data_IF_919340495745
#
_entry.id   IF_919340495745
#
_cell.length_a   1.000
_cell.length_b   1.000
_cell.length_c   1.000
_cell.angle_alpha   90.00
_cell.angle_beta   90.00
_cell.angle_gamma   90.00
#
_symmetry.space_group_name_H-M   'P 1'
#
loop_
_entity.id
_entity.type
_entity.pdbx_description
1 polymer ?
#
# COMPACT_ATOMS: atom_id res chain seq x y z
N UNK A 1 6.75 -9.02 -6.14
CA UNK A 1 8.07 -8.82 -6.98
C UNK A 1 8.03 -8.36 -7.99
N UNK A 2 7.48 -8.10 -8.89
CA UNK A 2 7.28 -8.16 -10.46
C UNK A 2 7.13 -7.12 -10.35
N UNK A 3 6.13 -7.08 -9.35
CA UNK A 3 5.11 -5.20 -9.50
C UNK A 3 6.40 -4.44 -9.28
N UNK A 4 7.14 -4.44 -8.30
CA UNK A 4 7.72 -3.69 -7.62
C UNK A 4 8.79 -3.12 -8.98
N UNK A 5 9.02 -3.84 -9.91
CA UNK A 5 9.54 -3.23 -11.01
C UNK A 5 9.06 -2.59 -11.97
N UNK A 6 8.21 -2.89 -12.58
CA UNK A 6 7.09 -2.77 -13.46
C UNK A 6 6.42 -1.57 -13.70
N UNK A 7 5.92 -1.09 -11.96
CA UNK A 7 5.52 0.33 -11.34
C UNK A 7 6.32 1.28 -11.13
N UNK A 8 7.70 0.86 -11.18
CA UNK A 8 8.63 1.90 -11.34
C UNK A 8 8.40 3.13 -12.18
N UNK A 9 8.65 4.26 -11.51
CA UNK A 9 8.61 5.56 -12.47
C UNK A 9 10.44 5.88 -13.40
N UNK A 10 11.54 4.99 -12.75
CA UNK A 10 12.33 5.19 -12.71
C UNK A 10 13.12 5.05 -14.19
N UNK A 11 13.75 6.00 -14.65
CA UNK A 11 14.50 6.08 -15.94
C UNK A 11 15.87 6.42 -16.01
N UNK A 12 16.63 6.15 -15.02
CA UNK A 12 18.08 6.89 -14.92
C UNK A 12 18.40 5.26 -15.70
N UNK A 13 18.21 4.53 -15.95
CA UNK A 13 19.38 3.18 -16.80
C UNK A 13 18.64 2.75 -17.70
N UNK A 14 19.34 2.00 -18.83
CA UNK A 14 18.50 0.82 -19.49
C UNK A 14 17.61 0.12 -18.82
N UNK A 15 18.05 -0.50 -17.85
CA UNK A 15 17.13 -1.66 -17.24
C UNK A 15 16.45 -1.24 -16.54
N UNK A 16 15.97 0.24 -16.00
CA UNK A 16 14.99 0.36 -15.90
C UNK A 16 13.43 1.15 -16.84
N UNK A 17 14.24 1.35 -18.02
CA UNK A 17 13.80 1.70 -19.26
C UNK A 17 13.03 0.49 -20.14
N UNK A 18 14.07 -0.28 -20.09
CA UNK A 18 13.56 -1.85 -20.46
C UNK A 18 12.38 -2.26 -19.54
N UNK A 19 12.07 -2.37 -18.14
CA UNK A 19 11.00 -2.44 -17.34
C UNK A 19 9.59 -2.13 -18.08
N UNK A 20 9.68 -0.59 -18.34
CA UNK A 20 8.67 -0.07 -18.63
C UNK A 20 8.13 -0.92 -20.02
N UNK A 21 8.81 -0.70 -20.70
CA UNK A 21 8.19 -2.30 -22.56
C UNK A 21 7.94 -3.40 -22.32
N UNK A 22 8.49 -3.81 -20.80
CA UNK A 22 8.14 -5.80 -20.59
C UNK A 22 6.81 -5.55 -20.35
N UNK A 23 6.18 -6.85 -20.91
CA UNK A 23 5.13 -7.53 -21.10
C UNK A 23 5.08 -7.89 -19.93
N UNK A 24 4.05 -7.50 -18.76
CA UNK A 24 3.67 -8.54 -17.53
C UNK A 24 2.55 -9.56 -17.59
N UNK A 25 2.63 -10.42 -16.76
CA UNK A 25 1.75 -11.95 -16.78
C UNK A 25 0.21 -11.13 -17.03
N UNK A 26 -0.91 -11.45 -17.34
CA UNK A 26 -1.94 -11.17 -17.89
C UNK A 26 -2.72 -10.73 -16.34
N UNK A 27 -2.68 -11.48 -15.71
CA UNK A 27 -3.30 -11.37 -14.07
C UNK A 27 -2.61 -10.58 -13.64
N UNK A 28 -1.66 -9.83 -13.51
CA UNK A 28 -0.99 -8.79 -13.10
C UNK A 28 -1.26 -7.81 -13.38
N UNK A 29 -1.19 -7.53 -15.15
CA UNK A 29 -1.79 -6.34 -15.41
C UNK A 29 -3.32 -5.89 -15.24
N UNK A 30 -4.27 -6.95 -15.31
CA UNK A 30 -5.71 -7.01 -15.40
C UNK A 30 -5.87 -6.32 -13.15
N UNK A 31 -5.07 -6.60 -12.51
CA UNK A 31 -5.13 -6.39 -11.30
C UNK A 31 -4.64 -5.03 -11.13
N UNK A 32 -3.55 -4.59 -11.63
CA UNK A 32 -2.37 -3.32 -11.92
C UNK A 32 -4.09 -2.00 -12.45
N UNK A 33 -4.59 -2.46 -13.61
CA UNK A 33 -5.63 -1.82 -14.15
C UNK A 33 -7.04 -1.94 -13.46
N UNK A 34 -7.13 -2.73 -12.44
CA UNK A 34 -8.29 -2.38 -11.61
C UNK A 34 -8.82 -1.72 -10.36
N UNK A 35 -6.97 -1.59 -9.85
CA UNK A 35 -6.35 -1.09 -9.09
C UNK A 35 -6.32 0.62 -9.23
N UNK A 36 -5.32 0.81 -10.69
CA UNK A 36 -5.52 1.99 -11.21
C UNK A 36 -7.15 3.18 -11.61
N UNK A 37 -8.47 2.14 -11.84
CA UNK A 37 -9.18 2.64 -11.97
C UNK A 37 -10.07 3.25 -10.99
N UNK A 38 -9.99 2.74 -9.96
CA UNK A 38 -10.97 2.69 -8.25
C UNK A 38 -10.03 2.56 -6.89
N UNK A 39 -8.80 1.88 -7.41
CA UNK A 39 -7.95 1.54 -5.84
C UNK A 39 -8.73 0.24 -5.68
N UNK A 40 -9.81 -0.91 -6.42
CA UNK A 40 -9.80 -1.51 -5.58
C UNK A 40 -9.33 -2.87 -6.28
N UNK A 41 -9.04 -4.28 -5.51
CA UNK A 41 -7.79 -4.73 -5.59
C UNK A 41 -8.92 -6.27 -5.54
N UNK A 42 -9.05 -7.20 -6.80
CA UNK A 42 -9.18 -8.79 -6.54
C UNK A 42 -8.58 -9.18 -5.48
N UNK A 43 -9.43 -9.88 -4.34
CA UNK A 43 -9.10 -10.96 -3.11
C UNK A 43 -8.90 -12.26 -4.21
N UNK A 44 -7.41 -12.73 -4.05
CA UNK A 44 -7.76 -13.67 -4.34
C UNK A 44 -6.87 -14.86 -3.27
N UNK A 45 -7.57 -15.72 -2.77
CA UNK A 45 -7.40 -16.75 -1.31
C UNK A 45 -5.97 -17.48 -1.26
N UNK A 46 -5.74 -17.71 -2.41
CA UNK A 46 -4.48 -18.32 -2.65
C UNK A 46 -3.30 -17.28 -2.78
N UNK A 47 -3.00 -15.98 -2.45
CA UNK A 47 -1.90 -14.97 -2.48
C UNK A 47 -1.69 -14.96 -1.03
N UNK A 48 -0.21 -14.76 -1.22
CA UNK A 48 0.89 -14.57 -0.21
C UNK A 48 0.92 -13.13 0.55
N UNK A 49 0.26 -12.20 -0.73
CA UNK A 49 0.05 -10.95 -0.45
C UNK A 49 -1.42 -10.61 0.06
N UNK A 50 -1.92 -10.06 1.01
CA UNK A 50 -3.23 -9.59 1.50
C UNK A 50 -3.08 -8.31 0.84
N UNK A 51 -4.68 -7.50 1.02
CA UNK A 51 -5.19 -5.98 -0.07
C UNK A 51 -4.01 -5.11 0.71
N UNK A 52 -3.90 -4.85 2.34
CA UNK A 52 -2.71 -4.01 2.31
C UNK A 52 -2.04 -4.24 2.06
N UNK A 53 -1.06 -4.93 2.27
CA UNK A 53 -0.11 -5.10 1.30
C UNK A 53 0.06 -4.62 -0.04
N UNK A 54 -0.78 -5.09 -0.83
CA UNK A 54 -0.82 -4.52 -2.47
C UNK A 54 -0.84 -3.13 -2.72
N UNK A 55 -1.90 -2.58 -1.47
CA UNK A 55 -1.74 -0.64 -1.37
C UNK A 55 -0.60 0.14 -1.22
N UNK A 56 0.06 -0.76 0.07
CA UNK A 56 0.98 -0.15 0.52
C UNK A 56 2.16 -0.35 -0.60
N UNK A 57 2.42 -1.05 -1.18
CA UNK A 57 3.54 -1.31 -2.57
C UNK A 57 2.88 -0.77 -3.92
N UNK A 58 1.75 -0.39 -3.97
CA UNK A 58 1.61 0.40 -5.23
C UNK A 58 1.41 1.98 -4.78
N UNK A 59 0.85 2.35 -3.59
CA UNK A 59 1.31 3.90 -3.38
C UNK A 59 2.23 3.86 -2.73
N UNK A 60 3.54 3.41 -2.84
CA UNK A 60 4.77 3.67 -1.93
C UNK A 60 5.63 3.59 -3.17
N UNK A 61 5.50 3.17 -4.61
CA UNK A 61 5.67 3.40 -6.00
C UNK A 61 5.28 5.10 -6.36
N UNK A 62 4.43 5.35 -5.78
CA UNK A 62 3.67 6.57 -6.54
C UNK A 62 2.53 6.05 -7.25
N UNK A 63 1.93 5.11 -7.79
CA UNK A 63 0.67 4.61 -8.16
C UNK A 63 -0.42 4.62 -7.53
N UNK A 64 -0.96 5.63 -7.60
CA UNK A 64 -2.60 6.35 -7.27
C UNK A 64 -3.85 5.70 -8.15
N UNK A 65 -4.94 5.06 -7.63
CA UNK A 65 -6.22 5.55 -8.72
C UNK A 65 -6.71 6.71 -9.22
N UNK A 66 -6.78 6.24 -10.43
CA UNK A 66 -7.49 7.63 -11.21
C UNK A 66 -8.91 8.02 -10.56
N UNK A 67 -9.68 7.59 -9.81
CA UNK A 67 -11.00 7.97 -9.23
C UNK A 67 -11.04 6.84 -7.67
N UNK A 68 -12.14 7.10 -7.29
CA UNK A 68 -12.59 5.93 -6.09
C UNK A 68 -13.98 5.57 -6.53
N UNK A 69 -14.57 4.63 -5.46
CA UNK A 69 -15.89 3.78 -5.72
C UNK A 69 -17.04 4.72 -5.47
N UNK A 70 -17.98 5.05 -5.74
CA UNK A 70 -19.19 6.04 -5.73
C UNK A 70 -19.80 6.07 -4.12
N UNK A 71 -19.52 4.76 -3.93
CA UNK A 71 -19.65 5.12 -2.27
C UNK A 71 -19.40 5.68 -1.18
N UNK A 72 -18.28 6.02 -1.51
CA UNK A 72 -17.40 7.37 -0.95
C UNK A 72 -18.33 8.22 -1.35
N UNK A 73 -19.44 8.94 -2.04
CA UNK A 73 -20.01 9.84 -2.08
C UNK A 73 -21.12 9.96 -1.18
N UNK A 74 -21.51 8.75 -1.53
CA UNK A 74 -22.86 8.76 0.02
C UNK A 74 -22.31 8.57 1.59
N UNK A 75 -20.99 9.06 1.75
CA UNK A 75 -20.17 9.07 2.99
C UNK A 75 -20.67 10.72 3.29
N UNK A 76 -20.79 10.77 5.23
CA UNK A 76 -20.36 12.07 5.27
C UNK A 76 -18.79 12.45 5.66
N UNK A 77 -18.87 13.64 4.79
CA UNK A 77 -16.96 13.87 4.84
C UNK A 77 -16.73 14.10 6.19
N UNK A 78 -17.49 14.94 7.07
CA UNK A 78 -16.98 15.52 8.28
C UNK A 78 -16.87 14.46 9.48
N UNK A 79 -17.71 13.33 9.18
CA UNK A 79 -17.51 12.14 10.07
C UNK A 79 -16.05 11.47 9.36
N UNK A 80 -16.11 11.42 8.41
CA UNK A 80 -14.63 10.76 7.91
C UNK A 80 -13.58 11.10 8.25
N UNK A 81 -13.29 12.45 8.22
CA UNK A 81 -12.24 13.63 9.31
C UNK A 81 -11.83 13.20 10.46
N UNK A 82 -13.02 13.21 11.09
CA UNK A 82 -12.84 13.03 12.54
C UNK A 82 -12.76 11.58 13.11
N UNK A 83 -13.31 10.63 11.78
CA UNK A 83 -12.79 8.90 12.04
C UNK A 83 -11.14 9.09 12.05
N UNK A 84 -10.50 9.20 10.83
CA UNK A 84 -9.16 9.51 10.73
C UNK A 84 -8.19 9.77 11.74
N UNK A 85 -8.84 11.17 11.90
CA UNK A 85 -8.25 12.05 12.97
C UNK A 85 -8.16 10.84 14.12
N UNK A 86 -9.43 10.38 14.77
CA UNK A 86 -9.40 9.64 15.70
C UNK A 86 -8.32 8.32 15.93
N UNK A 87 -7.99 7.60 14.58
CA UNK A 87 -7.54 6.67 14.03
C UNK A 87 -5.92 6.81 14.18
N UNK A 88 -5.43 8.16 13.69
CA UNK A 88 -3.95 9.11 14.14
C UNK A 88 -3.71 9.04 14.98
N UNK A 89 -4.56 9.33 16.14
CA UNK A 89 -4.35 10.09 17.42
C UNK A 89 -4.09 8.68 18.40
N UNK A 90 -4.58 7.57 17.84
CA UNK A 90 -5.00 6.24 18.42
C UNK A 90 -3.46 5.87 18.59
N UNK A 91 -2.76 5.67 17.29
CA UNK A 91 -1.93 4.55 16.71
C UNK A 91 -0.78 5.91 17.67
N UNK A 92 -0.87 7.13 17.32
CA UNK A 92 0.29 7.80 17.91
C UNK A 92 0.35 7.64 19.67
N UNK A 93 -0.59 6.99 20.23
CA UNK A 93 -0.94 7.12 21.56
C UNK A 93 -0.56 5.71 21.74
N UNK A 94 -0.73 4.41 21.50
CA UNK A 94 -0.05 3.20 21.38
C UNK A 94 1.27 3.11 21.47
N UNK A 95 1.77 4.00 19.95
CA UNK A 95 3.29 4.19 19.98
C UNK A 95 4.26 4.42 20.55
N UNK A 96 3.36 5.86 21.97
CA UNK A 96 4.58 6.12 22.87
C UNK A 96 4.06 5.80 24.25
N UNK A 97 3.77 4.12 23.99
CA UNK A 97 3.13 3.33 25.20
C UNK A 97 4.27 2.45 24.51
N UNK A 98 5.12 1.85 23.68
CA UNK A 98 6.11 0.92 23.22
C UNK A 98 7.30 1.06 23.33
N UNK A 99 8.17 0.15 23.81
CA UNK A 99 9.68 0.46 23.90
C UNK A 99 10.37 0.48 22.70
N UNK A 100 11.51 1.47 22.98
CA UNK A 100 11.99 1.81 21.31
C UNK A 100 12.90 0.11 21.06
N UNK A 101 13.12 0.14 19.89
CA UNK A 101 13.82 -1.21 19.61
C UNK A 101 14.96 -2.15 20.68
N UNK A 102 15.75 -0.80 21.17
CA UNK A 102 17.14 -1.19 21.71
C UNK A 102 16.39 -1.52 22.99
N UNK A 103 15.68 -0.64 23.78
CA UNK A 103 15.10 -0.86 24.98
C UNK A 103 14.48 -2.09 24.84
N UNK A 104 13.73 -2.80 24.20
CA UNK A 104 13.26 -4.01 24.15
C UNK A 104 14.17 -5.35 23.78
N UNK A 105 15.03 -5.12 23.12
CA UNK A 105 16.22 -6.23 22.71
C UNK A 105 16.89 -6.54 24.20
N UNK A 106 17.57 -5.39 24.72
CA UNK A 106 18.18 -5.28 25.88
C UNK A 106 17.32 -6.03 27.31
N UNK A 107 16.04 -6.07 27.36
CA UNK A 107 14.84 -6.78 28.20
C UNK A 107 14.53 -8.34 27.71
N UNK A 108 15.28 -8.40 26.33
CA UNK A 108 15.05 -9.55 26.03
C UNK A 108 16.50 -10.61 26.29
N UNK A 109 17.61 -9.61 26.74
CA UNK A 109 18.80 -10.44 26.55
C UNK A 109 19.30 -10.59 28.61
N UNK A 110 18.24 -10.11 29.45
CA UNK A 110 18.18 -10.16 30.78
C UNK A 110 17.42 -11.10 31.13
N UNK A 111 16.32 -11.91 30.45
CA UNK A 111 15.93 -13.19 30.52
C UNK A 111 16.59 -14.36 29.64
#
# INVERSE_FOLDING_TARGET
MVTHYCTSQRTDSPFWQDWQSRNIRPSLQTKLALYRSQGRLVRNDNELFGSNSWHAALSGVGMFPLGYGPVVDATNADENKQYFKNVSESLAHSVKQLLTHDEYLERLKTK
#
